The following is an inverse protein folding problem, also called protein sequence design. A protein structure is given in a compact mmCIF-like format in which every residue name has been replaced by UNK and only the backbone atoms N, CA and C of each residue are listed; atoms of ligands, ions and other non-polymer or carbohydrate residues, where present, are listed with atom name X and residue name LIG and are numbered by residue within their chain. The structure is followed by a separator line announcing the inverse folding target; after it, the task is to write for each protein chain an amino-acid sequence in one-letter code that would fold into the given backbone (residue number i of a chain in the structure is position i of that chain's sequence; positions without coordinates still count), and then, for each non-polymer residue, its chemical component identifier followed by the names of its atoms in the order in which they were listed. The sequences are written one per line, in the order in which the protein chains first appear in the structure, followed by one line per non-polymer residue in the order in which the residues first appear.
data_IF_839971283759
#
_entry.id   IF_839971283759
#
_cell.length_a   1.000
_cell.length_b   1.000
_cell.length_c   1.000
_cell.angle_alpha   90.00
_cell.angle_beta   90.00
_cell.angle_gamma   90.00
#
_symmetry.space_group_name_H-M   'P 1'
#
loop_
_entity.id
_entity.type
_entity.pdbx_description
1 polymer ?
#
# COMPACT_ATOMS: atom_id res chain seq x y z
N UNK A 1 -7.31 -5.37 8.80
CA UNK A 1 -7.78 -4.48 8.27
C UNK A 1 -8.79 -3.81 8.01
N UNK A 2 -10.12 -4.26 7.96
CA UNK A 2 -11.10 -3.78 8.22
C UNK A 2 -11.64 -3.05 9.20
N UNK A 3 -11.54 -3.89 10.75
CA UNK A 3 -11.89 -2.96 11.75
C UNK A 3 -10.78 -1.98 12.20
N UNK A 4 -9.38 -2.03 11.96
CA UNK A 4 -8.65 -0.89 11.96
C UNK A 4 -9.10 0.08 11.12
N UNK A 5 -9.54 0.41 9.97
CA UNK A 5 -10.20 0.88 9.27
C UNK A 5 -11.50 1.88 10.32
N UNK A 6 -12.61 0.76 10.90
CA UNK A 6 -14.00 1.32 11.38
C UNK A 6 -13.25 1.98 12.97
N UNK A 7 -11.92 1.95 13.11
CA UNK A 7 -11.76 1.98 14.62
C UNK A 7 -10.83 3.90 14.80
N UNK A 8 -9.79 3.31 13.58
CA UNK A 8 -9.31 4.64 12.96
C UNK A 8 -8.64 4.70 11.90
N UNK A 9 -9.13 5.49 10.96
CA UNK A 9 -9.24 5.61 9.51
C UNK A 9 -7.47 5.93 9.31
N UNK A 10 -7.12 7.43 10.65
CA UNK A 10 -5.59 7.50 10.43
C UNK A 10 -5.00 6.66 10.69
N UNK A 11 -4.96 5.66 11.74
CA UNK A 11 -4.02 4.48 11.89
C UNK A 11 -3.95 3.60 10.94
N UNK A 12 -5.37 3.79 9.85
CA UNK A 12 -5.49 2.42 8.65
C UNK A 12 -4.25 3.27 7.34
N UNK A 13 -4.46 4.89 7.24
CA UNK A 13 -3.66 5.84 6.12
C UNK A 13 -2.33 5.49 6.80
N UNK A 14 -1.62 5.83 7.89
CA UNK A 14 -0.16 5.59 8.29
C UNK A 14 0.23 4.00 7.87
N UNK A 15 -0.57 2.82 8.08
CA UNK A 15 -0.06 1.79 7.95
C UNK A 15 -0.43 1.58 6.89
N UNK A 16 -0.65 2.57 5.71
CA UNK A 16 -0.57 2.03 4.16
C UNK A 16 0.23 2.81 3.71
N UNK A 17 0.93 4.19 4.05
CA UNK A 17 2.06 4.70 3.87
C UNK A 17 3.22 3.83 4.26
N UNK A 18 3.42 3.23 5.22
CA UNK A 18 4.48 2.46 5.71
C UNK A 18 4.71 0.85 4.93
N UNK A 19 3.73 0.41 4.44
CA UNK A 19 3.75 -1.24 3.56
C UNK A 19 3.72 -0.35 2.31
N UNK A 20 3.44 1.06 1.77
CA UNK A 20 4.00 1.48 0.30
C UNK A 20 5.22 1.94 0.12
N UNK A 21 6.16 2.57 1.46
CA UNK A 21 7.32 2.65 1.43
C UNK A 21 8.32 1.07 1.40
N UNK A 22 7.99 0.57 2.21
CA UNK A 22 8.39 -0.83 2.54
C UNK A 22 8.20 -1.73 1.11
N UNK A 23 7.01 -1.52 0.29
CA UNK A 23 7.24 -2.19 -0.99
C UNK A 23 8.07 -1.64 -1.54
N UNK A 24 8.14 -0.40 -2.10
CA UNK A 24 9.38 0.01 -2.92
C UNK A 24 10.69 -0.06 -2.90
N UNK A 25 10.99 0.06 -1.21
CA UNK A 25 12.20 -0.22 -1.01
C UNK A 25 12.80 -1.48 -1.12
N UNK A 26 11.47 -2.99 -1.25
CA UNK A 26 11.84 -3.96 -1.11
C UNK A 26 11.95 -4.37 -2.81
N UNK A 27 11.96 -3.65 -3.87
CA UNK A 27 11.82 -3.46 -4.95
C UNK A 27 13.36 -3.08 -5.52
N UNK A 28 13.44 -2.02 -4.95
CA UNK A 28 14.56 -1.16 -4.94
C UNK A 28 15.73 -1.94 -4.75
N UNK A 29 15.71 -2.90 -3.37
CA UNK A 29 16.74 -3.70 -2.95
C UNK A 29 16.85 -4.95 -3.79
N UNK A 30 16.10 -5.17 -4.64
CA UNK A 30 15.89 -6.53 -4.87
C UNK A 30 15.98 -7.62 -3.89
N UNK A 31 15.36 -7.43 -3.23
CA UNK A 31 15.88 -8.26 -1.56
C UNK A 31 15.56 -9.74 -2.02
N UNK A 32 14.44 -10.48 -2.93
CA UNK A 32 14.21 -11.64 -2.97
C UNK A 32 15.18 -12.30 -4.08
N UNK A 33 15.74 -11.87 -4.73
CA UNK A 33 16.60 -11.96 -6.44
C UNK A 33 17.71 -12.14 -6.60
N UNK A 34 18.28 -13.14 -5.45
CA UNK A 34 20.02 -13.80 -5.73
C UNK A 34 19.43 -15.00 -6.81
N UNK A 35 20.55 -14.89 -7.56
CA UNK A 35 20.78 -16.09 -8.33
C UNK A 35 19.15 -16.71 -9.53
N UNK A 36 18.16 -15.11 -9.98
CA UNK A 36 17.16 -16.02 -10.50
C UNK A 36 17.43 -15.91 -11.80
N UNK A 37 16.40 -16.43 -13.03
CA UNK A 37 16.32 -16.35 -14.57
C UNK A 37 15.74 -15.61 -14.66
N UNK A 38 15.82 -14.44 -16.20
CA UNK A 38 14.97 -13.46 -16.40
C UNK A 38 13.60 -13.59 -16.14
N UNK A 39 12.84 -14.53 -16.53
CA UNK A 39 11.59 -14.89 -16.14
C UNK A 39 11.26 -14.52 -14.97
N UNK A 40 12.27 -15.34 -13.60
CA UNK A 40 11.71 -14.91 -12.25
C UNK A 40 11.89 -14.04 -12.02
N UNK A 41 13.09 -13.29 -12.44
CA UNK A 41 13.14 -11.84 -12.03
C UNK A 41 11.82 -11.06 -12.46
N UNK A 42 11.35 -10.93 -14.01
CA UNK A 42 10.10 -10.57 -14.71
C UNK A 42 8.93 -10.62 -13.59
N UNK A 43 8.82 -11.50 -12.89
CA UNK A 43 7.59 -12.66 -11.99
C UNK A 43 7.70 -10.97 -10.78
N UNK A 44 9.06 -11.36 -10.07
CA UNK A 44 8.94 -10.22 -9.30
C UNK A 44 8.89 -8.95 -9.27
N UNK A 45 9.48 -8.34 -10.14
CA UNK A 45 9.37 -7.18 -10.96
C UNK A 45 7.70 -6.52 -11.14
N UNK A 46 6.73 -7.69 -11.11
CA UNK A 46 5.59 -7.59 -11.95
C UNK A 46 4.60 -7.53 -10.39
N UNK A 47 5.13 -8.71 -9.71
CA UNK A 47 4.55 -8.72 -8.32
C UNK A 47 4.52 -7.27 -7.37
N UNK A 48 6.21 -7.15 -7.51
CA UNK A 48 6.10 -5.35 -6.57
C UNK A 48 5.30 -4.22 -6.97
N UNK A 49 5.62 -3.99 -8.46
CA UNK A 49 4.65 -3.43 -9.20
C UNK A 49 3.16 -3.28 -8.73
N UNK A 50 2.74 -4.29 -8.84
CA UNK A 50 0.99 -4.93 -8.14
C UNK A 50 0.95 -4.40 -6.76
N UNK A 51 2.07 -4.84 -5.90
CA UNK A 51 1.96 -4.00 -4.63
C UNK A 51 1.49 -2.79 -4.12
N UNK A 52 2.80 -1.70 -5.00
CA UNK A 52 3.14 -0.55 -5.04
C UNK A 52 1.62 0.08 -5.44
N UNK A 53 1.23 -0.51 -6.79
CA UNK A 53 -0.02 -0.19 -7.19
C UNK A 53 -1.41 -0.19 -6.06
N UNK A 54 -1.35 -1.41 -5.88
CA UNK A 54 -2.63 -1.73 -4.65
C UNK A 54 -2.58 -0.76 -3.52
N UNK A 55 -1.28 -0.16 -3.05
CA UNK A 55 -0.97 0.37 -1.87
C UNK A 55 -1.27 2.31 -1.43
N UNK A 56 -1.08 2.70 -3.17
CA UNK A 56 -1.27 3.65 -4.10
C UNK A 56 -2.97 4.16 -3.75
N UNK A 57 -3.63 2.76 -4.74
CA UNK A 57 -5.15 3.21 -4.61
C UNK A 57 -5.49 2.54 -3.57
N UNK A 58 -5.46 2.09 -2.39
CA UNK A 58 -6.04 2.07 -1.39
C UNK A 58 -5.69 3.78 -0.78
N UNK A 59 -4.43 4.00 -0.38
CA UNK A 59 -3.76 5.55 0.17
C UNK A 59 -4.98 6.68 -0.39
N UNK A 60 -5.00 6.84 -1.43
CA UNK A 60 -6.36 7.28 -2.32
C UNK A 60 -7.40 6.89 -1.79
N UNK A 61 -8.29 5.87 -1.93
CA UNK A 61 -9.52 5.88 -1.10
C UNK A 61 -9.75 5.91 0.40
N UNK A 62 -8.59 5.91 1.35
CA UNK A 62 -8.68 6.47 2.92
C UNK A 62 -8.94 7.63 2.73
N UNK A 63 -8.22 8.60 2.10
CA UNK A 63 -7.90 9.72 1.96
C UNK A 63 -9.47 10.53 1.63
N UNK A 64 -9.92 10.00 0.41
CA UNK A 64 -11.50 10.23 0.44
C UNK A 64 -12.29 10.36 1.10
N UNK A 65 -12.09 8.71 1.55
CA UNK A 65 -13.09 8.17 2.73
C UNK A 65 -13.16 8.97 4.05
N UNK A 66 -11.72 9.68 4.69
CA UNK A 66 -11.81 10.53 5.40
C UNK A 66 -12.09 11.95 5.83
N UNK A 67 -12.22 12.43 4.17
CA UNK A 67 -12.94 13.40 3.99
C UNK A 67 -14.59 13.37 4.05
N UNK A 68 -14.65 12.31 3.62
CA UNK A 68 -16.52 11.88 3.42
C UNK A 68 -16.87 11.72 4.74
N UNK A 69 -15.94 10.86 5.72
CA UNK A 69 -16.09 11.26 7.18
C UNK A 69 -16.24 12.29 8.10
N UNK A 70 -15.19 13.78 7.38
CA UNK A 70 -15.36 14.81 8.24
C UNK A 70 -16.48 15.44 7.66
N UNK A 71 -17.03 15.12 6.57
CA UNK A 71 -18.65 15.82 6.26
C UNK A 71 -19.04 15.28 7.25
N UNK A 72 -19.95 14.09 7.43
CA UNK A 72 -20.46 14.15 8.38
C UNK A 72 -20.70 14.27 9.97
N UNK A 73 -19.20 14.80 10.22
CA UNK A 73 -18.91 15.25 11.48
C UNK A 73 -19.43 16.53 11.85
N UNK A 74 -19.95 17.28 10.74
CA UNK A 74 -20.29 18.65 10.76
C UNK A 74 -21.18 19.25 11.08
N UNK A 75 -22.08 17.72 11.03
CA UNK A 75 -23.58 18.07 11.07
C UNK A 75 -24.16 17.61 12.05
#
# INVERSE_FOLDING_TARGET
MKRVMQDSPFLYEKIMIQQLAMHREEKRREKNFPNRSEQEHFVWEMLYDNYVIMCEAELRWIQQFREGLEHFKNI
#
